data_IF_834202172029
#
_entry.id   IF_834202172029
#
_cell.length_a   1.000
_cell.length_b   1.000
_cell.length_c   1.000
_cell.angle_alpha   90.00
_cell.angle_beta   90.00
_cell.angle_gamma   90.00
#
_symmetry.space_group_name_H-M   'P 1'
#
loop_
_entity.id
_entity.type
_entity.pdbx_description
1 polymer ?
#
# COMPACT_ATOMS: atom_id res chain seq x y z
N UNK A 1 -5.75 7.96 8.92
CA UNK A 1 -6.85 7.77 7.83
C UNK A 1 -7.49 6.30 8.15
N UNK A 2 -9.08 6.20 7.65
CA UNK A 2 -9.29 4.84 7.37
C UNK A 2 -9.69 4.90 5.89
N UNK A 3 -10.06 3.74 6.15
CA UNK A 3 -11.03 3.32 4.15
C UNK A 3 -12.15 4.06 4.13
N UNK A 4 -12.48 4.49 5.06
CA UNK A 4 -14.11 5.39 4.79
C UNK A 4 -13.61 6.83 4.40
N UNK A 5 -12.42 7.26 5.09
CA UNK A 5 -11.50 8.30 4.53
C UNK A 5 -11.80 8.46 3.06
N UNK A 6 -11.36 7.81 2.45
CA UNK A 6 -10.81 7.47 1.52
C UNK A 6 -11.53 7.38 0.07
N UNK A 7 -12.85 6.74 0.76
CA UNK A 7 -14.00 6.56 -0.25
C UNK A 7 -14.65 7.78 -0.42
N UNK A 8 -14.69 8.33 0.77
CA UNK A 8 -15.59 10.02 0.89
C UNK A 8 -14.79 10.61 -0.14
N UNK A 9 -13.41 10.86 -0.03
CA UNK A 9 -12.72 11.59 -1.24
C UNK A 9 -12.77 10.77 -2.25
N UNK A 10 -12.60 9.69 -2.90
CA UNK A 10 -12.98 9.12 -4.19
C UNK A 10 -14.37 9.65 -4.59
N UNK A 11 -15.80 9.28 -3.69
CA UNK A 11 -16.79 9.71 -4.55
C UNK A 11 -17.03 11.41 -4.45
N UNK A 12 -16.35 11.92 -4.00
CA UNK A 12 -16.36 13.55 -4.11
C UNK A 12 -15.76 13.76 -5.45
N UNK A 13 -14.62 13.39 -6.09
CA UNK A 13 -13.45 13.28 -6.84
C UNK A 13 -14.45 12.69 -8.43
N UNK A 14 -15.05 11.62 -7.85
CA UNK A 14 -15.87 10.90 -8.84
C UNK A 14 -17.36 11.63 -9.77
N UNK A 15 -17.64 12.10 -8.13
CA UNK A 15 -18.70 13.04 -8.31
C UNK A 15 -18.45 14.63 -9.26
N UNK A 16 -17.38 14.63 -9.48
CA UNK A 16 -16.57 15.91 -9.65
C UNK A 16 -17.57 17.38 -8.77
N UNK A 17 -17.60 17.09 -7.51
CA UNK A 17 -18.13 18.00 -6.79
C UNK A 17 -16.93 19.07 -6.46
N UNK A 18 -17.54 20.24 -6.42
CA UNK A 18 -17.23 21.77 -6.35
C UNK A 18 -17.75 22.33 -5.94
N UNK A 19 -17.11 23.34 -5.30
CA UNK A 19 -18.18 24.95 -4.65
C UNK A 19 -19.37 25.14 -4.73
N UNK A 20 -19.40 25.14 -6.50
CA UNK A 20 -20.78 25.45 -6.63
C UNK A 20 -22.26 24.30 -6.50
N UNK A 21 -21.42 22.86 -6.62
CA UNK A 21 -22.02 22.00 -6.78
C UNK A 21 -21.24 20.61 -5.45
N UNK A 22 -21.54 20.98 -4.18
CA UNK A 22 -21.65 20.41 -3.13
C UNK A 22 -22.16 19.19 -2.75
N UNK A 23 -21.51 18.02 -2.67
CA UNK A 23 -22.36 16.80 -2.22
C UNK A 23 -22.42 17.17 -0.14
N UNK A 24 -23.92 17.01 0.36
CA UNK A 24 -24.05 16.85 2.14
C UNK A 24 -24.13 15.24 2.35
N UNK A 25 -23.98 15.89 4.07
CA UNK A 25 -23.50 14.38 4.90
C UNK A 25 -24.61 12.86 4.02
N UNK A 26 -25.83 13.86 4.01
CA UNK A 26 -27.19 12.92 3.85
C UNK A 26 -26.80 12.12 2.33
N UNK A 27 -26.76 12.80 1.32
CA UNK A 27 -25.73 12.08 -0.13
C UNK A 27 -24.63 11.37 -0.33
N UNK A 28 -24.03 11.93 0.95
CA UNK A 28 -22.79 11.15 0.80
C UNK A 28 -22.43 9.78 1.85
N UNK A 29 -23.39 9.75 3.06
CA UNK A 29 -24.09 8.55 3.92
C UNK A 29 -25.26 7.72 3.15
N UNK A 30 -25.84 7.98 2.37
CA UNK A 30 -26.49 7.20 1.61
C UNK A 30 -25.88 6.32 0.36
N UNK A 31 -24.77 7.19 -0.32
CA UNK A 31 -23.72 7.02 -1.60
C UNK A 31 -23.02 5.37 -0.93
N UNK A 32 -22.49 5.81 0.27
CA UNK A 32 -21.05 4.67 0.80
C UNK A 32 -22.04 3.99 1.84
N UNK A 33 -23.55 3.54 1.80
CA UNK A 33 -24.38 3.29 3.20
C UNK A 33 -23.74 3.34 4.25
N UNK A 34 -23.91 4.53 4.96
CA UNK A 34 -23.53 4.75 6.18
C UNK A 34 -24.11 5.70 6.70
N UNK A 35 -24.22 5.72 8.30
CA UNK A 35 -25.25 7.09 8.59
C UNK A 35 -25.08 8.37 8.42
N UNK A 36 -25.28 9.46 8.35
CA UNK A 36 -25.28 10.55 7.53
C UNK A 36 -24.20 11.28 9.30
N UNK A 37 -24.40 10.80 10.43
CA UNK A 37 -23.95 11.22 11.45
C UNK A 37 -22.46 10.91 11.47
N UNK A 38 -21.84 9.70 11.54
CA UNK A 38 -21.06 9.14 11.45
C UNK A 38 -20.40 10.05 9.67
N UNK A 39 -20.82 10.42 8.89
CA UNK A 39 -19.84 11.13 7.72
C UNK A 39 -19.63 12.07 8.49
N UNK A 40 -20.25 12.74 9.26
CA UNK A 40 -20.09 14.24 9.86
C UNK A 40 -18.72 13.89 10.40
N UNK A 41 -18.68 13.23 11.41
CA UNK A 41 -17.45 12.76 12.35
C UNK A 41 -15.91 12.53 11.24
N UNK A 42 -15.95 11.71 10.58
CA UNK A 42 -15.14 11.53 9.18
C UNK A 42 -14.77 13.02 8.93
N UNK A 43 -15.83 13.29 8.24
CA UNK A 43 -15.62 14.79 6.99
C UNK A 43 -14.79 15.60 8.16
N UNK A 44 -15.35 16.20 9.64
CA UNK A 44 -14.27 16.90 10.35
C UNK A 44 -12.91 16.46 10.25
N UNK A 45 -12.28 15.38 10.32
CA UNK A 45 -11.30 15.05 10.11
C UNK A 45 -10.40 15.45 8.46
N UNK A 46 -10.98 15.09 7.93
CA UNK A 46 -10.61 15.19 6.19
C UNK A 46 -10.39 16.76 5.83
N UNK A 47 -11.58 17.88 6.53
CA UNK A 47 -11.01 19.18 6.56
C UNK A 47 -10.41 19.74 6.95
N UNK A 48 -10.17 19.46 8.07
CA UNK A 48 -8.57 19.48 8.97
C UNK A 48 -7.61 19.29 8.19
N UNK A 49 -7.41 18.35 7.64
CA UNK A 49 -6.45 17.52 6.59
C UNK A 49 -6.22 18.26 5.56
N UNK A 50 -7.21 19.09 5.12
CA UNK A 50 -7.35 20.00 3.76
C UNK A 50 -7.51 19.11 2.63
N UNK A 51 -8.44 18.33 2.72
CA UNK A 51 -8.36 16.76 1.80
C UNK A 51 -10.01 17.22 1.07
N UNK A 52 -10.90 17.82 1.70
CA UNK A 52 -12.37 18.28 1.73
C UNK A 52 -12.54 19.85 2.03
N UNK A 53 -13.06 20.33 1.12
CA UNK A 53 -13.64 21.52 1.46
C UNK A 53 -15.00 21.71 1.88
N UNK A 54 -15.31 22.50 2.45
CA UNK A 54 -16.77 23.20 2.88
C UNK A 54 -17.48 24.41 2.68
N UNK A 55 -18.88 24.10 2.07
CA UNK A 55 -19.32 25.22 1.52
C UNK A 55 -20.55 25.28 2.42
N UNK A 56 -20.59 26.31 2.99
CA UNK A 56 -21.76 26.89 4.25
C UNK A 56 -23.25 27.42 3.66
N UNK A 57 -24.15 27.40 4.33
CA UNK A 57 -25.70 28.05 4.00
C UNK A 57 -26.24 27.01 3.55
N UNK A 58 -27.41 27.31 2.93
CA UNK A 58 -28.78 26.49 2.59
C UNK A 58 -28.08 26.12 1.07
N UNK A 59 -28.19 24.67 0.93
CA UNK A 59 -27.41 24.21 0.19
C UNK A 59 -26.28 23.20 0.37
N UNK A 60 -25.55 23.58 1.40
CA UNK A 60 -23.99 23.44 1.51
C UNK A 60 -23.76 22.14 2.33
N UNK A 61 -22.23 21.79 1.89
CA UNK A 61 -21.65 20.35 1.74
C UNK A 61 -20.30 20.67 1.62
N UNK A 62 -19.84 19.36 0.79
CA UNK A 62 -18.38 18.97 1.25
C UNK A 62 -18.40 18.81 -0.73
N UNK A 63 -16.86 19.32 -0.58
CA UNK A 63 -16.33 18.91 -2.19
C UNK A 63 -14.99 18.32 -2.09
N UNK A 64 -14.52 18.40 -2.90
CA UNK A 64 -12.95 18.25 -3.38
C UNK A 64 -12.25 19.22 -2.86
N UNK A 65 -11.21 19.13 -2.43
CA UNK A 65 -10.05 20.42 -2.13
C UNK A 65 -9.06 20.84 -3.28
N UNK A 66 -8.71 21.26 -3.59
CA UNK A 66 -8.20 21.98 -4.42
C UNK A 66 -6.54 21.42 -4.63
N UNK A 67 -6.36 20.12 -5.03
CA UNK A 67 -5.07 19.59 -5.27
C UNK A 67 -5.63 17.98 -4.60
N UNK A 68 -6.89 17.38 -4.24
CA UNK A 68 -6.82 16.54 -3.87
C UNK A 68 -7.07 15.33 -4.82
N UNK A 69 -7.59 15.57 -6.34
CA UNK A 69 -7.66 14.70 -6.99
C UNK A 69 -6.00 14.13 -7.52
N UNK A 70 -5.26 14.65 -7.63
CA UNK A 70 -3.49 14.41 -7.62
C UNK A 70 -3.01 13.91 -6.79
N UNK A 71 -3.23 14.70 -5.53
CA UNK A 71 -2.65 14.21 -4.45
C UNK A 71 -3.03 12.72 -4.21
N UNK A 72 -4.27 12.36 -4.27
CA UNK A 72 -5.00 10.99 -3.92
C UNK A 72 -5.06 10.13 -5.14
N UNK A 73 -4.92 10.32 -6.26
CA UNK A 73 -4.67 9.48 -7.33
C UNK A 73 -3.36 9.11 -7.53
N UNK A 74 -1.97 9.77 -7.03
CA UNK A 74 -0.91 9.09 -7.11
C UNK A 74 -0.65 8.44 -5.73
N UNK A 75 -1.68 8.70 -4.44
CA UNK A 75 -1.18 7.64 -3.33
C UNK A 75 -2.47 6.59 -3.63
N UNK A 76 -3.43 6.45 -4.33
CA UNK A 76 -3.85 4.81 -4.60
C UNK A 76 -3.87 4.10 -6.09
N UNK A 77 -3.03 4.49 -6.53
CA UNK A 77 -2.29 4.07 -7.47
C UNK A 77 -0.60 3.54 -7.43
N UNK A 78 -0.74 4.66 -6.68
CA UNK A 78 1.12 4.77 -6.69
C UNK A 78 1.56 3.95 -5.50
N UNK A 79 0.53 4.01 -4.35
CA UNK A 79 0.60 3.71 -3.16
C UNK A 79 1.21 1.32 -3.35
N UNK A 80 0.27 0.57 -4.33
CA UNK A 80 0.89 -0.47 -4.68
C UNK A 80 1.43 -0.77 -5.19
N UNK A 81 2.18 0.34 -6.42
CA UNK A 81 3.01 -0.10 -7.28
C UNK A 81 4.38 0.50 -6.58
N UNK A 82 4.58 1.43 -6.24
CA UNK A 82 5.12 2.07 -5.10
C UNK A 82 6.29 0.80 -3.99
N UNK A 83 5.10 0.16 -3.31
CA UNK A 83 5.10 -1.07 -2.28
C UNK A 83 5.50 -1.73 -2.91
N UNK A 84 4.83 -2.00 -4.47
CA UNK A 84 5.41 -3.43 -5.45
C UNK A 84 7.17 -2.92 -5.59
N UNK A 85 7.30 -1.86 -6.10
CA UNK A 85 8.76 -1.35 -6.88
C UNK A 85 9.72 -1.87 -5.49
N UNK A 86 9.17 -1.20 -4.57
CA UNK A 86 10.27 -1.14 -3.56
C UNK A 86 10.48 -2.82 -2.73
N UNK A 87 9.35 -3.52 -2.54
CA UNK A 87 9.40 -5.06 -2.47
C UNK A 87 10.18 -5.85 -3.40
N UNK A 88 10.34 -5.29 -5.07
CA UNK A 88 11.40 -6.01 -5.56
C UNK A 88 12.55 -5.48 -5.97
N UNK A 89 12.86 -4.20 -5.17
CA UNK A 89 14.43 -3.58 -5.11
C UNK A 89 14.38 -4.64 -3.73
N UNK A 90 13.78 -4.72 -2.62
CA UNK A 90 14.58 -5.57 -1.71
C UNK A 90 14.54 -6.58 -2.02
N UNK A 91 13.33 -7.48 -2.93
CA UNK A 91 13.39 -8.87 -3.67
C UNK A 91 15.11 -8.95 -4.63
N UNK A 92 15.56 -8.03 -4.98
CA UNK A 92 16.79 -7.91 -5.73
C UNK A 92 17.96 -7.91 -5.22
N UNK A 93 18.05 -7.49 -3.95
CA UNK A 93 19.30 -7.54 -3.25
C UNK A 93 19.24 -8.50 -2.21
N UNK A 94 18.47 -9.30 -1.80
CA UNK A 94 18.20 -10.43 -1.12
C UNK A 94 19.04 -11.97 -2.42
N UNK A 95 18.27 -11.82 -3.88
CA UNK A 95 19.12 -12.72 -4.92
C UNK A 95 20.54 -12.04 -5.36
N UNK A 96 21.06 -11.04 -5.01
CA UNK A 96 22.50 -10.81 -5.22
C UNK A 96 22.94 -10.94 -4.64
N UNK A 97 22.66 -11.27 -2.94
CA UNK A 97 22.99 -11.39 -1.71
C UNK A 97 23.71 -13.26 -1.93
N UNK A 98 22.31 -13.81 -1.85
CA UNK A 98 22.30 -15.50 -2.55
C UNK A 98 23.21 -15.78 -3.45
N UNK A 99 23.24 -15.02 -4.74
CA UNK A 99 24.43 -15.54 -5.47
C UNK A 99 25.56 -15.32 -5.17
N UNK A 100 26.11 -14.21 -4.89
CA UNK A 100 27.27 -14.05 -3.79
C UNK A 100 27.51 -14.98 -2.67
N UNK A 101 26.81 -15.52 -2.31
CA UNK A 101 26.90 -16.58 -1.33
C UNK A 101 26.69 -18.01 -2.07
N UNK A 102 26.26 -18.25 -2.52
CA UNK A 102 26.56 -19.37 -3.43
C UNK A 102 27.71 -19.74 -4.20
N UNK A 103 28.10 -18.12 -5.07
CA UNK A 103 29.61 -18.72 -5.41
C UNK A 103 31.10 -18.56 -4.14
N UNK A 104 30.60 -18.02 -2.93
CA UNK A 104 31.83 -18.27 -1.91
C UNK A 104 32.03 -19.55 -1.48
N UNK A 105 31.07 -20.29 -1.25
CA UNK A 105 30.55 -21.63 -0.60
C UNK A 105 31.33 -22.74 -0.86
N UNK A 106 31.60 -22.83 -2.36
CA UNK A 106 32.51 -23.75 -2.82
C UNK A 106 34.20 -23.61 -2.49
N UNK A 107 34.60 -22.10 -2.57
CA UNK A 107 35.89 -22.15 -2.24
C UNK A 107 36.30 -22.49 -0.45
N UNK A 108 35.25 -21.77 0.60
CA UNK A 108 35.19 -22.13 1.57
C UNK A 108 35.19 -23.35 2.41
N UNK A 109 34.55 -24.25 1.53
CA UNK A 109 34.31 -25.41 2.28
C UNK A 109 35.87 -26.25 1.19
N UNK A 110 36.67 -25.90 0.25
CA UNK A 110 37.71 -26.49 -0.08
C UNK A 110 38.72 -26.14 0.49
N UNK A 111 39.14 -25.07 1.35
CA UNK A 111 40.00 -24.64 2.05
C UNK A 111 40.23 -24.75 3.33
N UNK A 112 38.98 -25.45 3.69
CA UNK A 112 38.96 -26.56 5.19
C UNK A 112 38.57 -25.17 6.16
N UNK A 113 37.78 -24.63 5.53
CA UNK A 113 37.72 -22.96 6.67
C UNK A 113 35.90 -23.28 7.01
N UNK A 114 35.82 -24.74 7.47
CA UNK A 114 34.23 -25.07 7.80
C UNK A 114 33.48 -24.61 8.58
N UNK A 115 33.50 -23.28 9.61
CA UNK A 115 33.28 -22.39 10.38
C UNK A 115 32.48 -21.09 9.46
N UNK A 116 33.28 -20.89 8.52
CA UNK A 116 33.04 -19.52 7.87
C UNK A 116 31.96 -19.88 6.66
N UNK A 117 32.41 -21.23 5.79
CA UNK A 117 30.88 -22.20 5.50
C UNK A 117 29.86 -22.49 5.86
N UNK A 118 29.96 -22.67 7.40
CA UNK A 118 28.28 -22.63 7.55
C UNK A 118 27.98 -21.37 8.02
N UNK A 119 28.62 -20.22 8.48
CA UNK A 119 28.47 -18.77 8.64
C UNK A 119 27.99 -18.22 7.19
N UNK A 120 28.07 -18.86 5.93
CA UNK A 120 27.46 -18.38 4.29
C UNK A 120 26.04 -19.17 4.50
N UNK A 121 26.49 -20.37 4.61
CA UNK A 121 25.34 -21.49 4.47
C UNK A 121 23.92 -20.87 5.60
N UNK A 122 24.45 -20.49 6.56
CA UNK A 122 22.99 -19.55 7.43
C UNK A 122 22.79 -18.24 6.52
N UNK A 123 23.29 -17.68 6.33
CA UNK A 123 23.03 -16.37 5.63
C UNK A 123 22.39 -15.91 4.50
N UNK A 124 22.86 -17.45 3.65
CA UNK A 124 21.93 -17.98 2.29
C UNK A 124 20.20 -18.10 2.65
N UNK A 125 20.51 -19.16 3.97
CA UNK A 125 19.10 -20.06 4.16
C UNK A 125 18.56 -18.50 4.95
N UNK A 126 18.75 -17.43 5.78
CA UNK A 126 17.91 -16.45 6.05
C UNK A 126 17.56 -15.20 4.75
N UNK A 127 18.53 -15.15 3.78
CA UNK A 127 17.95 -14.78 2.85
C UNK A 127 16.81 -15.10 1.87
N UNK A 128 16.96 -16.73 1.73
CA UNK A 128 16.02 -17.34 1.16
C UNK A 128 14.67 -17.04 2.06
N UNK A 129 14.68 -17.16 3.32
CA UNK A 129 13.36 -16.83 4.12
C UNK A 129 12.36 -15.65 3.82
N UNK A 130 13.76 -14.62 3.14
CA UNK A 130 13.42 -13.40 3.69
C UNK A 130 12.63 -13.12 2.32
N UNK A 131 13.48 -13.61 1.25
CA UNK A 131 12.67 -13.51 -0.21
C UNK A 131 11.48 -14.33 -0.10
N UNK A 132 11.08 -15.94 0.56
CA UNK A 132 9.70 -16.44 0.35
C UNK A 132 9.07 -15.31 1.07
N UNK A 133 8.90 -14.63 1.95
CA UNK A 133 8.25 -13.95 2.92
C UNK A 133 7.77 -12.42 1.87
N UNK A 134 8.87 -11.63 0.98
CA UNK A 134 8.51 -10.72 -0.31
C UNK A 134 7.47 -11.34 -0.95
N UNK A 135 8.06 -12.50 -1.39
CA UNK A 135 6.80 -13.17 -2.84
C UNK A 135 5.49 -13.27 -1.79
N UNK A 136 4.98 -13.58 -0.78
CA UNK A 136 3.85 -13.36 0.05
C UNK A 136 2.92 -12.12 0.24
N UNK A 137 3.83 -10.99 0.23
CA UNK A 137 3.44 -10.00 0.34
C UNK A 137 3.41 -9.36 -1.32
N UNK A 138 3.98 -9.59 -2.12
CA UNK A 138 3.84 -8.85 -3.42
C UNK A 138 2.54 -10.33 -4.18
N UNK A 139 2.45 -10.94 -3.80
CA UNK A 139 1.57 -12.00 -3.83
C UNK A 139 0.20 -11.49 -3.66
N UNK A 140 -0.13 -10.79 -2.57
CA UNK A 140 -0.92 -10.34 -1.95
C UNK A 140 -1.20 -8.65 -2.63
N UNK A 141 -0.42 -8.09 -2.49
CA UNK A 141 -0.08 -6.93 -3.58
C UNK A 141 -0.87 -6.92 -4.87
N UNK A 142 -0.50 -8.12 -5.43
CA UNK A 142 -0.74 -8.39 -7.33
C UNK A 142 -2.16 -9.13 -7.01
N UNK A 143 -2.85 -9.16 -5.84
CA UNK A 143 -3.81 -10.68 -5.83
C UNK A 143 -3.73 -11.73 -6.12
N UNK A 144 -2.98 -12.00 -6.49
CA UNK A 144 -2.28 -13.30 -7.08
C UNK A 144 -2.32 -14.88 -6.15
N UNK A 145 -2.98 -16.10 -6.15
CA UNK A 145 -2.85 -17.13 -5.55
C UNK A 145 -1.57 -17.46 -5.46
N UNK A 146 -0.29 -17.60 -4.80
CA UNK A 146 0.84 -17.80 -4.69
C UNK A 146 0.70 -19.08 -3.65
N UNK A 147 -0.18 -20.01 -3.92
CA UNK A 147 -0.22 -21.06 -2.94
C UNK A 147 0.70 -22.68 -3.27
N UNK A 148 0.44 -22.81 -4.73
CA UNK A 148 0.96 -23.38 -5.48
C UNK A 148 2.55 -23.42 -5.71
N UNK A 149 3.39 -21.95 -5.78
CA UNK A 149 4.70 -21.74 -5.57
C UNK A 149 5.39 -22.14 -4.32
N UNK A 150 4.66 -21.79 -3.26
CA UNK A 150 4.80 -21.59 -1.87
C UNK A 150 5.09 -22.71 -0.87
N UNK A 151 4.84 -24.13 -1.73
CA UNK A 151 4.81 -25.07 -0.79
C UNK A 151 4.25 -25.54 0.23
N UNK A 152 2.86 -24.37 0.71
CA UNK A 152 2.22 -25.18 1.70
C UNK A 152 0.63 -25.56 1.52
N UNK A 153 1.05 -27.11 1.32
CA UNK A 153 -0.25 -28.24 1.15
C UNK A 153 -0.12 -28.77 2.21
#
# INVERSE_FOLDING_TARGET
MNNLHHEIVMLLVQRKTSYANPMNSQQIGAALKVTPSYVRGQLAILVRKKLVEVRRGNGGGYYAGKGCGQKMMMNNMEQPLDKLGCTMEEMLEYLQLLEDGCKKIPAEFYTGKEIQAIESLLQIMEGLHGYQKLIKSAAVLLNIDASAALGEG
#
